data_IF_190303216539
#
_entry.id   IF_190303216539
#
_cell.length_a   1.000
_cell.length_b   1.000
_cell.length_c   1.000
_cell.angle_alpha   90.00
_cell.angle_beta   90.00
_cell.angle_gamma   90.00
#
_symmetry.space_group_name_H-M   'P 1'
#
loop_
_entity.id
_entity.type
_entity.pdbx_description
1 polymer ?
#
# COMPACT_ATOMS: atom_id res chain seq x y z
N UNK A 1 13.70 -4.74 36.62
CA UNK A 1 13.21 -3.62 35.92
C UNK A 1 13.04 -3.92 34.71
N UNK A 2 11.45 -4.32 34.53
CA UNK A 2 11.33 -4.41 32.89
C UNK A 2 10.89 -3.39 32.24
N UNK A 3 11.51 -2.87 31.29
CA UNK A 3 11.29 -2.16 30.16
C UNK A 3 9.61 -2.40 29.41
N UNK A 4 8.94 -1.74 30.06
CA UNK A 4 7.46 -1.44 29.14
C UNK A 4 7.92 -1.30 27.84
N UNK A 5 7.48 -1.95 26.87
CA UNK A 5 7.34 -1.93 25.23
C UNK A 5 6.84 -0.72 25.02
N UNK A 6 7.64 0.35 24.84
CA UNK A 6 6.57 1.76 24.25
C UNK A 6 5.48 1.57 23.62
N UNK A 7 4.14 1.48 24.12
CA UNK A 7 3.14 1.27 22.96
C UNK A 7 3.57 2.34 21.59
N UNK A 8 4.09 1.66 21.06
CA UNK A 8 4.18 2.06 19.29
C UNK A 8 2.54 2.57 18.69
N UNK A 9 2.99 3.35 18.48
CA UNK A 9 1.50 3.86 17.70
C UNK A 9 0.97 3.26 16.70
N UNK A 10 0.08 2.33 16.38
CA UNK A 10 -0.14 1.01 15.44
C UNK A 10 0.29 1.83 14.23
N UNK A 11 0.73 1.08 12.89
CA UNK A 11 1.06 1.54 11.93
C UNK A 11 -0.70 2.08 11.36
N UNK A 12 -0.67 3.08 10.65
CA UNK A 12 -1.93 3.87 10.37
C UNK A 12 -1.53 4.21 8.32
N UNK A 13 -2.56 3.83 7.54
CA UNK A 13 -2.24 4.19 6.05
C UNK A 13 -2.61 5.96 5.92
N UNK A 14 -3.06 6.28 6.97
CA UNK A 14 -3.21 7.96 6.65
C UNK A 14 -1.97 8.60 6.58
N UNK A 15 -0.46 7.89 7.20
CA UNK A 15 0.63 8.32 6.93
C UNK A 15 1.60 8.33 5.78
N UNK A 16 1.01 7.42 5.00
CA UNK A 16 1.31 6.69 3.80
C UNK A 16 1.08 7.61 2.85
N UNK A 17 2.27 7.37 1.58
CA UNK A 17 1.75 7.91 0.54
C UNK A 17 2.55 7.20 -0.59
N UNK A 18 1.50 7.25 -2.16
CA UNK A 18 2.59 6.69 -2.89
C UNK A 18 3.42 7.30 -3.38
N UNK A 19 4.40 6.11 -3.64
CA UNK A 19 5.50 6.72 -3.53
C UNK A 19 5.85 6.06 -5.33
N UNK A 20 6.65 6.89 -6.25
CA UNK A 20 7.36 6.69 -7.45
C UNK A 20 8.64 5.71 -7.28
N UNK A 21 9.42 6.30 -6.01
CA UNK A 21 10.78 5.48 -5.83
C UNK A 21 10.78 4.50 -5.27
N UNK A 22 11.30 3.31 -6.24
CA UNK A 22 11.77 2.02 -6.07
C UNK A 22 13.35 1.66 -6.36
N UNK A 23 14.36 1.82 -5.45
CA UNK A 23 15.54 1.58 -5.50
C UNK A 23 16.02 0.13 -6.44
N UNK A 24 14.94 -0.56 -6.55
CA UNK A 24 15.00 -1.83 -7.25
C UNK A 24 14.63 -1.87 -8.18
N UNK A 25 13.71 -0.25 -8.92
CA UNK A 25 13.62 -0.19 -10.55
C UNK A 25 14.57 0.28 -10.92
N UNK A 26 15.17 0.94 -12.28
CA UNK A 26 15.67 1.70 -13.12
C UNK A 26 14.39 2.88 -13.51
N UNK A 27 14.94 4.27 -12.89
CA UNK A 27 13.76 5.62 -13.17
C UNK A 27 12.56 5.74 -14.12
N UNK A 28 13.73 5.01 -15.37
CA UNK A 28 13.07 5.41 -16.51
C UNK A 28 11.52 4.09 -16.84
N UNK A 29 12.11 2.67 -15.44
CA UNK A 29 10.61 2.24 -15.42
C UNK A 29 9.53 1.91 -14.38
N UNK A 30 9.55 3.37 -13.85
CA UNK A 30 8.80 3.33 -12.83
C UNK A 30 7.79 4.28 -12.90
N UNK A 31 6.89 3.63 -12.44
CA UNK A 31 5.69 4.84 -12.19
C UNK A 31 5.39 5.78 -11.49
N UNK A 32 4.87 6.80 -11.61
CA UNK A 32 4.47 8.03 -11.10
C UNK A 32 2.83 8.14 -10.95
N UNK A 33 3.14 9.41 -9.79
CA UNK A 33 1.43 9.44 -9.62
C UNK A 33 1.08 10.21 -10.62
N UNK A 34 1.06 10.76 -11.86
CA UNK A 34 0.99 11.33 -12.71
C UNK A 34 0.02 10.28 -14.04
N UNK A 35 0.90 9.00 -14.24
CA UNK A 35 0.36 7.70 -14.81
C UNK A 35 -0.87 7.43 -14.19
N UNK A 36 -1.20 7.48 -13.29
CA UNK A 36 -2.62 7.05 -12.57
C UNK A 36 -3.62 8.30 -12.35
N UNK A 37 -3.47 9.98 -12.04
CA UNK A 37 -4.27 10.55 -12.23
C UNK A 37 -4.95 10.61 -13.84
N UNK A 38 -6.13 10.80 -13.42
CA UNK A 38 -7.49 11.21 -14.40
C UNK A 38 -7.09 10.19 -15.65
N UNK A 39 -6.74 8.81 -15.35
CA UNK A 39 -6.78 7.59 -16.00
C UNK A 39 -7.47 7.08 -15.96
N UNK A 40 -8.99 6.95 -15.35
CA UNK A 40 -10.04 6.17 -15.11
C UNK A 40 -9.34 4.69 -13.92
N UNK A 41 -8.34 4.89 -13.91
CA UNK A 41 -8.33 3.81 -13.27
C UNK A 41 -7.55 4.36 -11.21
N UNK A 42 -7.90 3.26 -10.28
CA UNK A 42 -7.56 3.16 -9.18
C UNK A 42 -6.04 3.10 -9.02
N UNK A 43 -5.74 3.54 -8.05
CA UNK A 43 -4.29 2.39 -7.22
C UNK A 43 -4.37 1.33 -6.91
N UNK A 44 -4.16 0.06 -7.10
CA UNK A 44 -4.66 -0.78 -6.92
C UNK A 44 -3.53 -1.65 -6.06
N UNK A 45 -3.99 -2.63 -4.67
CA UNK A 45 -2.70 -3.25 -3.79
C UNK A 45 -3.08 -4.28 -4.34
N UNK A 46 -1.63 -5.04 -4.69
CA UNK A 46 -1.78 -6.56 -4.55
C UNK A 46 -1.02 -7.47 -3.16
N UNK A 47 0.12 -6.48 -2.18
CA UNK A 47 -0.24 -6.79 -1.00
C UNK A 47 -0.71 -5.41 -0.36
N UNK A 48 -1.93 -5.86 0.33
CA UNK A 48 -2.70 -4.52 0.67
C UNK A 48 -2.17 -4.09 2.41
N UNK A 49 -2.40 -2.64 1.91
CA UNK A 49 -1.99 -2.40 3.64
C UNK A 49 -2.70 -2.66 4.75
N UNK A 50 -3.86 -2.67 4.43
CA UNK A 50 -4.61 -3.81 6.32
C UNK A 50 -3.56 -4.98 6.66
N UNK A 51 -2.78 -5.52 5.90
CA UNK A 51 -2.39 -6.80 6.45
C UNK A 51 -1.16 -6.13 7.05
N UNK A 52 -0.66 -5.13 6.99
CA UNK A 52 0.81 -4.41 8.03
C UNK A 52 -0.05 -3.76 9.00
N UNK A 53 -1.32 -3.73 9.47
CA UNK A 53 -1.64 -2.30 10.35
C UNK A 53 -0.82 -2.86 11.95
N UNK A 54 -0.97 -3.93 12.09
CA UNK A 54 0.01 -4.42 13.75
C UNK A 54 1.47 -4.79 13.37
N UNK A 55 1.98 -4.29 12.07
CA UNK A 55 3.55 -3.95 12.38
C UNK A 55 3.82 -2.90 12.28
N UNK A 56 4.72 -2.87 11.42
CA UNK A 56 5.71 -1.47 11.23
C UNK A 56 5.20 -0.43 10.52
N UNK A 57 5.50 0.96 10.73
CA UNK A 57 4.91 2.04 9.74
C UNK A 57 5.41 1.56 8.76
N UNK A 58 7.15 1.15 8.76
CA UNK A 58 8.09 1.31 7.07
C UNK A 58 7.25 0.04 6.42
N UNK A 59 7.02 -1.00 6.88
CA UNK A 59 6.19 -2.19 6.18
C UNK A 59 4.91 -1.90 5.57
N UNK A 60 4.50 -1.04 5.98
CA UNK A 60 2.92 -0.76 5.84
C UNK A 60 3.37 0.13 4.38
N UNK A 61 4.32 1.50 4.07
CA UNK A 61 4.64 2.57 3.58
C UNK A 61 5.51 1.81 2.20
N UNK A 62 6.04 0.94 2.31
CA UNK A 62 6.24 -0.53 1.20
C UNK A 62 5.08 -0.83 0.53
N UNK A 63 4.31 -0.74 0.70
CA UNK A 63 2.66 -1.20 -0.07
C UNK A 63 2.56 0.08 -0.81
N UNK A 64 3.09 1.18 -0.57
CA UNK A 64 2.42 1.98 -1.03
C UNK A 64 3.31 2.28 -2.52
N UNK A 65 4.52 1.51 -2.66
CA UNK A 65 5.57 1.79 -3.63
C UNK A 65 4.84 1.67 -5.21
N UNK A 66 4.41 2.43 -5.66
CA UNK A 66 3.70 2.24 -7.20
C UNK A 66 4.22 1.04 -8.22
N UNK A 67 5.54 1.13 -8.41
CA UNK A 67 6.41 -0.21 -9.61
C UNK A 67 6.67 -1.38 -8.92
N UNK A 68 6.71 -1.58 -7.32
CA UNK A 68 6.38 -2.89 -7.02
C UNK A 68 5.35 -3.64 -6.46
N UNK A 69 4.44 -2.50 -6.07
CA UNK A 69 3.01 -3.58 -5.70
C UNK A 69 1.55 -3.04 -5.93
N UNK A 70 1.87 -2.00 -6.97
CA UNK A 70 0.20 -1.33 -7.32
C UNK A 70 -0.18 -1.30 -8.71
N UNK A 71 -1.16 -1.78 -9.37
CA UNK A 71 -1.77 -1.58 -10.48
C UNK A 71 -2.79 -1.18 -10.94
N UNK A 72 -2.79 -0.19 -12.00
CA UNK A 72 -4.37 -0.07 -12.51
C UNK A 72 -5.21 -0.58 -12.11
N UNK A 73 -6.11 -0.30 -11.18
CA UNK A 73 -6.92 -1.59 -10.68
C UNK A 73 -8.79 -0.84 -11.54
N UNK A 74 -9.51 -1.42 -12.17
CA UNK A 74 -10.66 -0.53 -11.88
C UNK A 74 -11.32 -0.48 -9.85
N UNK A 75 -12.33 0.92 -10.24
CA UNK A 75 -12.66 1.21 -8.98
C UNK A 75 -13.64 0.54 -8.04
N UNK A 76 -14.26 0.56 -9.25
CA UNK A 76 -15.48 -0.44 -8.19
C UNK A 76 -15.20 -2.19 -7.61
N UNK A 77 -14.33 -2.64 -8.58
CA UNK A 77 -13.16 -3.66 -8.25
C UNK A 77 -12.45 -3.74 -7.29
N UNK A 78 -11.86 -2.66 -6.61
CA UNK A 78 -11.03 -2.48 -5.96
C UNK A 78 -11.52 -1.90 -4.27
N UNK A 79 -12.60 -1.42 -4.62
CA UNK A 79 -13.24 -1.01 -3.73
C UNK A 79 -14.25 -1.73 -2.66
N UNK A 80 -14.98 -2.82 -3.87
CA UNK A 80 -15.74 -3.60 -3.81
C UNK A 80 -15.37 -5.26 -3.97
N UNK A 81 -15.30 -6.01 -4.74
CA UNK A 81 -14.94 -7.58 -4.37
C UNK A 81 -13.54 -7.73 -4.15
N UNK A 82 -12.55 -7.01 -4.65
CA UNK A 82 -11.23 -7.18 -4.47
C UNK A 82 -11.50 -7.14 -2.90
N UNK A 83 -11.30 -5.91 -2.23
CA UNK A 83 -11.41 -5.11 -0.72
C UNK A 83 -11.92 -7.03 -0.11
N UNK A 84 -13.10 -6.84 -0.43
CA UNK A 84 -13.53 -8.56 0.30
C UNK A 84 -12.62 -10.11 0.10
N UNK A 85 -12.46 -9.98 -1.25
CA UNK A 85 -10.82 -10.79 -0.95
C UNK A 85 -10.47 -10.57 -0.26
N UNK A 86 -9.50 -9.34 0.04
CA UNK A 86 -8.44 -9.59 0.80
C UNK A 86 -8.67 -9.19 2.24
N UNK A 87 -10.19 -8.84 2.96
CA UNK A 87 -10.79 -9.55 3.98
C UNK A 87 -10.77 -10.86 4.48
N UNK A 88 -11.04 -11.86 3.56
CA UNK A 88 -11.64 -12.92 3.72
C UNK A 88 -10.40 -13.77 3.98
N UNK A 89 -9.27 -13.14 3.10
CA UNK A 89 -8.15 -13.82 2.78
C UNK A 89 -7.05 -13.87 4.68
N UNK A 90 -7.89 -12.60 5.30
CA UNK A 90 -6.87 -12.12 6.83
C UNK A 90 -7.30 -12.64 8.09
N UNK A 91 -8.77 -13.08 7.33
CA UNK A 91 -9.15 -13.84 8.74
C UNK A 91 -10.08 -12.84 9.46
#
# INVERSE_FOLDING_TARGET
>A
MLLAKSFQPSSTRTRSEFKSECLKVPAQFRATNEDYFDSGWSRGHMAPAGDHKYGSQLALDETFILSANIVPQNLDNNGNYWYRIEQFARG
#
